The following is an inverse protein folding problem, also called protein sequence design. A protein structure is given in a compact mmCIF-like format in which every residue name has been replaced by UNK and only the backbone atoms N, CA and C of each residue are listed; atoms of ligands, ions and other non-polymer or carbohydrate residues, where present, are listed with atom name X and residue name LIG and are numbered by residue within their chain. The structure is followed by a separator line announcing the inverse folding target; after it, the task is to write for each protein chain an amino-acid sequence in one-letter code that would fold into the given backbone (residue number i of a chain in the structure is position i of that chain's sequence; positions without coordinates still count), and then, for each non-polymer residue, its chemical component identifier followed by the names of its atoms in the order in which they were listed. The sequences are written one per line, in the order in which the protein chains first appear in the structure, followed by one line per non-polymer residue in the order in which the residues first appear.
data_IF_864636373123
#
_entry.id   IF_864636373123
#
_cell.length_a   1.000
_cell.length_b   1.000
_cell.length_c   1.000
_cell.angle_alpha   90.00
_cell.angle_beta   90.00
_cell.angle_gamma   90.00
#
_symmetry.space_group_name_H-M   'P 1'
#
loop_
_entity.id
_entity.type
_entity.pdbx_description
1 polymer ?
#
# COMPACT_ATOMS: atom_id res chain seq x y z
N UNK A 1 -30.08 -14.68 -9.58
CA UNK A 1 -29.52 -14.18 -11.07
C UNK A 1 -29.60 -12.25 -10.79
N UNK A 2 -27.94 -12.21 -10.86
CA UNK A 2 -27.79 -10.79 -11.68
C UNK A 2 -27.11 -10.30 -11.48
N UNK A 3 -26.45 -9.82 -12.77
CA UNK A 3 -24.79 -9.06 -12.90
C UNK A 3 -24.56 -7.41 -12.24
N UNK A 4 -23.86 -6.91 -11.86
CA UNK A 4 -23.39 -5.76 -11.64
C UNK A 4 -22.22 -5.89 -12.55
N UNK A 5 -22.04 -4.74 -13.62
CA UNK A 5 -20.94 -4.71 -14.48
C UNK A 5 -20.76 -2.51 -14.36
N UNK A 6 -19.30 -2.89 -13.39
CA UNK A 6 -18.97 -1.45 -13.07
C UNK A 6 -17.31 -1.22 -13.56
N UNK A 7 -16.94 -0.25 -14.79
CA UNK A 7 -16.09 -0.34 -15.33
C UNK A 7 -16.00 0.98 -15.26
N UNK A 8 -14.56 2.12 -15.38
CA UNK A 8 -14.50 3.49 -15.38
C UNK A 8 -14.53 4.41 -14.10
N UNK A 9 -14.05 4.97 -13.66
CA UNK A 9 -13.61 6.10 -13.28
C UNK A 9 -14.36 6.65 -12.23
N UNK A 10 -14.69 6.13 -11.08
CA UNK A 10 -14.33 7.18 -9.48
C UNK A 10 -14.73 6.46 -8.45
N UNK A 11 -13.89 5.80 -7.57
CA UNK A 11 -13.55 5.04 -6.87
C UNK A 11 -13.69 5.92 -5.18
N UNK A 12 -14.32 6.43 -5.22
CA UNK A 12 -14.22 7.71 -4.23
C UNK A 12 -14.04 7.01 -2.48
N UNK A 13 -12.93 6.44 -1.66
CA UNK A 13 -13.36 6.28 -0.07
C UNK A 13 -13.53 7.29 0.79
N UNK A 14 -14.34 6.66 1.62
CA UNK A 14 -14.52 8.56 2.69
C UNK A 14 -13.82 7.97 4.10
N UNK A 15 -12.95 8.94 4.34
CA UNK A 15 -11.51 8.89 5.69
C UNK A 15 -11.40 10.33 5.70
N UNK A 16 -11.79 10.33 7.15
CA UNK A 16 -12.33 12.11 8.32
C UNK A 16 -12.36 13.20 8.51
N UNK A 17 -12.50 14.14 9.55
CA UNK A 17 -12.73 15.47 8.82
C UNK A 17 -11.36 16.84 8.80
N UNK A 18 -10.43 16.38 8.92
CA UNK A 18 -9.22 17.22 9.17
C UNK A 18 -8.15 17.12 7.51
N UNK A 19 -8.03 16.60 6.69
CA UNK A 19 -7.78 16.62 5.38
C UNK A 19 -8.26 17.56 4.89
N UNK A 20 -8.70 19.29 4.80
CA UNK A 20 -9.00 20.06 4.34
C UNK A 20 -8.32 20.52 3.34
N UNK A 21 -8.02 21.05 2.71
CA UNK A 21 -7.60 22.22 1.50
C UNK A 21 -8.45 23.13 -0.27
N UNK A 22 -8.26 23.88 -0.42
CA UNK A 22 -9.19 25.06 -0.53
C UNK A 22 -9.67 24.68 -1.85
N UNK A 23 -9.60 23.71 -3.00
CA UNK A 23 -9.81 24.15 -3.84
C UNK A 23 -11.06 23.13 -4.89
N UNK A 24 -11.53 22.42 -4.28
CA UNK A 24 -12.82 21.99 -4.79
C UNK A 24 -13.76 22.95 -5.07
N UNK A 25 -14.89 22.72 -6.69
CA UNK A 25 -15.89 23.50 -7.03
C UNK A 25 -16.93 23.58 -5.80
N UNK A 26 -18.07 24.37 -5.22
CA UNK A 26 -18.87 24.71 -4.44
C UNK A 26 -19.66 23.57 -4.68
N UNK A 27 -20.18 22.96 -5.86
CA UNK A 27 -21.02 22.33 -5.96
C UNK A 27 -21.17 21.10 -5.16
N UNK A 28 -20.40 20.42 -5.03
CA UNK A 28 -20.25 19.09 -4.27
C UNK A 28 -20.60 18.84 -2.49
N UNK A 29 -20.05 20.26 -1.65
CA UNK A 29 -20.29 20.53 -0.63
C UNK A 29 -21.91 19.97 0.30
N UNK A 30 -22.73 20.07 -0.78
CA UNK A 30 -23.91 19.90 0.27
C UNK A 30 -24.39 18.55 0.64
N UNK A 31 -23.55 17.42 0.07
CA UNK A 31 -24.49 16.06 0.64
C UNK A 31 -23.44 15.44 1.45
N UNK A 32 -21.96 15.94 2.22
CA UNK A 32 -21.85 15.31 3.34
C UNK A 32 -22.65 14.77 3.88
N UNK A 33 -22.83 13.44 4.90
CA UNK A 33 -23.72 13.07 5.64
C UNK A 33 -22.60 13.40 7.12
N UNK A 34 -23.66 13.98 7.97
CA UNK A 34 -22.92 14.58 8.98
C UNK A 34 -23.06 13.83 10.24
N UNK A 35 -21.69 12.95 10.68
CA UNK A 35 -21.58 12.50 11.88
C UNK A 35 -21.66 13.27 13.00
N UNK A 36 -22.71 12.40 13.93
CA UNK A 36 -23.18 13.31 15.63
C UNK A 36 -21.76 12.99 16.06
N UNK A 37 -20.95 12.39 16.30
CA UNK A 37 -20.03 12.01 17.18
C UNK A 37 -18.40 13.18 16.06
N UNK A 38 -17.62 13.32 16.72
CA UNK A 38 -16.37 14.41 16.04
C UNK A 38 -14.97 13.48 16.21
N UNK A 39 -15.11 12.26 15.76
CA UNK A 39 -14.10 11.60 15.53
C UNK A 39 -13.19 11.77 14.23
N UNK A 40 -12.01 12.28 13.68
CA UNK A 40 -11.31 12.81 12.89
C UNK A 40 -10.19 11.79 11.76
N UNK A 41 -10.84 11.90 10.70
CA UNK A 41 -10.84 11.07 10.10
C UNK A 41 -9.77 11.29 9.00
N UNK A 42 -8.14 10.90 9.45
CA UNK A 42 -7.21 11.16 8.78
C UNK A 42 -6.54 10.04 7.67
N UNK A 43 -6.10 11.32 6.17
CA UNK A 43 -6.79 10.27 4.75
C UNK A 43 -4.97 10.65 4.20
N UNK A 44 -4.30 8.94 4.48
CA UNK A 44 -2.67 8.60 4.10
C UNK A 44 -3.39 8.44 2.48
N UNK A 45 -3.38 9.43 1.68
CA UNK A 45 -2.95 10.07 0.13
C UNK A 45 -1.62 9.78 -0.17
N UNK A 46 -1.23 8.37 -0.03
CA UNK A 46 0.09 8.46 -0.47
C UNK A 46 -0.05 8.94 -2.46
N UNK A 47 0.86 9.18 -3.06
CA UNK A 47 1.00 10.01 -4.60
C UNK A 47 0.15 9.03 -5.34
N UNK A 48 -0.52 9.89 -6.45
CA UNK A 48 -0.70 8.75 -7.46
C UNK A 48 -0.28 8.33 -8.49
N UNK A 49 1.28 8.00 -8.09
CA UNK A 49 1.77 7.10 -9.00
C UNK A 49 2.72 6.41 -8.03
N UNK A 50 2.34 5.93 -6.63
CA UNK A 50 2.81 4.98 -5.96
C UNK A 50 1.93 3.66 -5.63
N UNK A 51 1.12 3.46 -6.45
CA UNK A 51 0.11 2.63 -5.95
C UNK A 51 0.11 1.58 -7.11
N UNK A 52 0.56 0.05 -6.21
CA UNK A 52 0.12 -1.34 -7.20
C UNK A 52 -1.09 -1.81 -7.36
N UNK A 53 -0.90 -2.34 -8.63
CA UNK A 53 -2.82 -2.59 -9.15
C UNK A 53 -2.60 -4.06 -9.31
N UNK A 54 -2.34 -4.71 -8.03
CA UNK A 54 -2.29 -6.37 -8.20
C UNK A 54 -3.26 -7.52 -8.39
N UNK A 55 -3.31 -7.32 -9.51
CA UNK A 55 -5.05 -8.66 -10.23
C UNK A 55 -5.95 -7.90 -9.91
N UNK A 56 -5.84 -6.89 -10.03
CA UNK A 56 -7.30 -5.57 -9.96
C UNK A 56 -7.66 -5.32 -7.63
N UNK A 57 -6.57 -5.77 -7.40
CA UNK A 57 -6.68 -5.13 -5.78
C UNK A 57 -5.57 -4.06 -5.88
N UNK A 58 -5.86 -3.18 -4.87
CA UNK A 58 -5.01 -2.11 -4.65
C UNK A 58 -4.12 -2.21 -3.63
N UNK A 59 -2.60 -2.29 -3.91
CA UNK A 59 -1.36 -2.23 -2.31
C UNK A 59 -0.80 -0.68 -2.82
N UNK A 60 -0.60 -0.78 -1.23
CA UNK A 60 0.05 0.78 -0.87
C UNK A 60 1.47 0.20 -0.61
N UNK A 61 2.82 0.49 -1.31
CA UNK A 61 4.16 0.05 -0.95
C UNK A 61 4.05 0.07 0.57
N UNK A 62 4.34 1.74 1.06
CA UNK A 62 3.97 2.42 2.64
C UNK A 62 3.53 1.21 3.49
N UNK A 63 2.53 0.64 3.22
CA UNK A 63 2.08 -0.57 3.81
C UNK A 63 2.75 -1.55 4.07
N UNK A 64 3.56 -2.32 3.27
CA UNK A 64 4.02 -3.30 3.35
C UNK A 64 5.60 -3.07 3.76
N UNK A 65 6.43 -1.70 3.27
CA UNK A 65 7.33 -0.94 3.98
C UNK A 65 7.10 -1.18 5.40
N UNK A 66 6.01 -0.17 5.83
CA UNK A 66 6.28 -0.14 7.33
C UNK A 66 6.55 -1.40 8.12
N UNK A 67 5.84 -2.44 7.22
CA UNK A 67 5.72 -3.56 7.79
C UNK A 67 6.68 -4.47 7.88
N UNK A 68 7.84 -4.22 6.96
CA UNK A 68 8.71 -4.58 6.62
C UNK A 68 9.98 -4.13 7.75
N UNK A 69 9.64 -2.77 8.16
CA UNK A 69 10.52 -2.11 8.67
C UNK A 69 10.19 -2.63 10.42
N UNK A 70 9.59 -3.31 10.88
CA UNK A 70 8.85 -4.07 11.70
C UNK A 70 9.89 -4.89 12.54
N UNK A 71 10.84 -5.78 11.05
CA UNK A 71 11.21 -6.87 11.08
C UNK A 71 12.67 -6.61 11.63
N UNK A 72 13.34 -7.12 12.99
CA UNK A 72 14.70 -6.65 13.82
C UNK A 72 15.79 -7.18 12.74
N UNK A 73 15.81 -7.62 11.46
CA UNK A 73 16.70 -7.76 10.96
C UNK A 73 16.47 -7.16 9.34
N UNK A 74 16.28 -6.51 8.93
CA UNK A 74 15.68 -5.66 7.91
C UNK A 74 15.97 -3.82 8.93
N UNK A 75 16.78 -2.77 8.01
CA UNK A 75 17.10 -1.59 8.41
C UNK A 75 16.20 -0.25 7.35
N UNK A 76 16.12 -0.87 6.64
CA UNK A 76 15.83 0.23 5.27
C UNK A 76 15.02 -0.79 4.01
N UNK A 77 13.94 -0.74 3.72
CA UNK A 77 12.70 -1.13 2.64
C UNK A 77 12.74 -0.58 1.54
N UNK A 78 12.07 -1.17 0.07
CA UNK A 78 11.59 -0.44 -0.85
C UNK A 78 10.59 -1.66 -1.42
N UNK A 79 9.33 -0.89 -1.58
CA UNK A 79 8.18 -1.68 -2.45
C UNK A 79 7.95 -1.41 -3.83
N UNK A 80 7.56 -2.40 -4.45
CA UNK A 80 7.28 -1.60 -6.36
C UNK A 80 6.27 -2.48 -6.88
N UNK A 81 5.59 -1.73 -7.55
CA UNK A 81 5.25 -3.60 -8.93
C UNK A 81 6.40 -3.13 -9.85
N UNK A 82 6.31 -4.51 -10.05
CA UNK A 82 6.98 -5.16 -11.36
C UNK A 82 5.54 -6.17 -12.56
N UNK A 83 5.84 -5.92 -13.67
CA UNK A 83 4.55 -6.49 -14.55
C UNK A 83 4.45 -7.33 -14.15
N UNK A 84 3.45 -8.40 -14.46
CA UNK A 84 3.09 -9.42 -14.21
C UNK A 84 2.34 -9.70 -15.10
N UNK A 85 2.34 -10.99 -16.05
CA UNK A 85 1.58 -11.64 -17.07
C UNK A 85 0.02 -12.09 -16.71
N UNK A 86 -0.25 -12.34 -15.14
CA UNK A 86 -1.48 -12.95 -15.02
C UNK A 86 -2.16 -11.58 -13.70
N UNK A 87 -1.46 -11.49 -13.32
CA UNK A 87 -2.34 -10.14 -12.60
C UNK A 87 -1.81 -8.54 -13.07
N UNK A 88 -1.04 -8.38 -13.88
CA UNK A 88 -0.81 -7.04 -14.21
C UNK A 88 0.71 -6.66 -13.67
N UNK A 89 0.57 -6.54 -12.33
CA UNK A 89 1.54 -6.21 -11.45
C UNK A 89 1.87 -7.23 -10.35
N UNK A 90 2.85 -8.13 -10.34
CA UNK A 90 3.47 -8.65 -9.18
C UNK A 90 4.21 -7.47 -8.23
N UNK A 91 4.46 -7.67 -6.62
CA UNK A 91 5.20 -6.76 -5.82
C UNK A 91 6.62 -7.39 -5.26
N UNK A 92 7.82 -6.61 -6.08
CA UNK A 92 9.14 -6.60 -5.19
C UNK A 92 9.47 -5.95 -4.16
N UNK A 93 9.83 -6.39 -3.52
CA UNK A 93 10.76 -5.70 -2.43
C UNK A 93 12.21 -5.95 -2.13
N UNK A 94 12.88 -4.61 -2.29
CA UNK A 94 14.25 -4.45 -1.71
C UNK A 94 14.62 -4.11 -0.58
N UNK A 95 15.05 -5.02 0.49
CA UNK A 95 15.59 -5.24 1.85
C UNK A 95 16.73 -4.75 2.23
N UNK A 96 17.12 -4.09 2.58
CA UNK A 96 18.35 -3.60 3.20
C UNK A 96 18.26 -4.23 4.77
N UNK A 97 19.45 -5.31 4.86
CA UNK A 97 19.64 -5.94 6.28
C UNK A 97 19.92 -5.24 7.13
N UNK A 98 19.64 -5.51 8.46
CA UNK A 98 20.80 -5.15 10.04
C UNK A 98 21.77 -5.30 10.10
N UNK A 99 22.13 -6.69 9.85
CA UNK A 99 23.61 -7.08 9.27
C UNK A 99 23.69 -7.22 8.01
N UNK A 100 24.54 -7.22 6.68
CA UNK A 100 24.77 -7.99 5.55
C UNK A 100 25.66 -9.15 5.47
N UNK A 101 25.99 -9.56 6.90
CA UNK A 101 26.57 -10.80 6.75
C UNK A 101 25.75 -12.05 7.33
N UNK A 102 24.18 -11.31 7.93
CA UNK A 102 23.40 -12.65 8.26
C UNK A 102 22.33 -11.59 8.14
N UNK A 103 21.96 -11.56 6.52
CA UNK A 103 20.33 -11.37 6.10
C UNK A 103 19.05 -12.37 6.32
N UNK A 104 18.23 -11.45 6.44
CA UNK A 104 16.65 -12.06 6.85
C UNK A 104 16.59 -12.84 5.64
N UNK A 105 16.11 -14.40 5.69
CA UNK A 105 15.47 -15.31 4.27
C UNK A 105 14.25 -15.17 3.92
N UNK A 106 14.40 -15.08 2.72
CA UNK A 106 12.93 -14.65 1.77
C UNK A 106 11.55 -15.34 2.13
N UNK A 107 12.03 -15.93 2.75
CA UNK A 107 10.56 -17.46 3.44
C UNK A 107 10.04 -16.82 4.77
N UNK A 108 10.87 -16.07 5.83
CA UNK A 108 10.97 -15.36 6.97
C UNK A 108 9.91 -14.33 6.93
N UNK A 109 10.87 -12.92 5.98
CA UNK A 109 10.18 -12.20 5.35
C UNK A 109 8.56 -12.34 5.02
N UNK A 110 8.64 -13.11 4.26
CA UNK A 110 7.11 -13.55 3.91
C UNK A 110 6.54 -13.82 4.67
N UNK A 111 6.52 -14.87 5.63
CA UNK A 111 5.92 -15.46 6.73
C UNK A 111 5.49 -14.03 7.82
N UNK A 112 6.57 -13.62 7.75
CA UNK A 112 6.37 -12.04 8.64
C UNK A 112 5.30 -11.07 8.59
N UNK A 113 5.34 -10.82 7.30
CA UNK A 113 4.84 -10.14 6.51
C UNK A 113 3.39 -10.87 6.44
N UNK A 114 3.05 -12.07 5.76
CA UNK A 114 1.91 -12.59 5.61
C UNK A 114 1.07 -12.99 6.57
N UNK A 115 1.63 -12.89 7.94
CA UNK A 115 0.91 -12.95 9.41
C UNK A 115 0.03 -11.69 9.78
N UNK A 116 0.40 -10.36 8.99
CA UNK A 116 -0.30 -9.36 9.42
C UNK A 116 -0.83 -9.19 8.48
N UNK A 117 -0.16 -8.71 6.79
CA UNK A 117 -0.75 -8.12 5.85
C UNK A 117 -1.81 -9.11 5.27
N UNK A 118 -2.87 -8.90 4.35
CA UNK A 118 -3.31 -9.76 3.30
C UNK A 118 -2.45 -10.58 2.38
N UNK A 119 -2.98 -11.81 1.65
CA UNK A 119 -2.26 -12.34 0.80
C UNK A 119 -1.57 -11.49 -0.43
N UNK A 120 -2.60 -10.61 -1.00
CA UNK A 120 -2.42 -10.21 -2.17
C UNK A 120 -1.39 -8.77 -2.01
N UNK A 121 -0.87 -8.86 -0.67
CA UNK A 121 -0.05 -7.25 -0.55
C UNK A 121 1.46 -7.85 -0.11
N UNK A 122 1.59 -9.12 0.10
CA UNK A 122 2.68 -10.05 0.47
C UNK A 122 4.01 -9.97 -0.73
N UNK A 123 5.10 -9.64 -0.65
CA UNK A 123 6.13 -9.93 -2.08
C UNK A 123 6.21 -11.11 -2.33
N UNK A 124 5.96 -11.19 -3.62
CA UNK A 124 6.08 -12.35 -4.49
C UNK A 124 7.93 -12.29 -4.95
N UNK A 125 8.73 -11.43 -5.00
CA UNK A 125 10.17 -11.16 -5.27
C UNK A 125 10.73 -10.47 -3.95
N UNK A 126 11.92 -10.79 -3.86
CA UNK A 126 12.47 -9.96 -3.06
C UNK A 126 14.11 -9.82 -3.48
N UNK A 127 14.74 -8.56 -3.20
CA UNK A 127 15.86 -8.14 -3.38
C UNK A 127 17.06 -8.17 -2.44
N UNK A 128 17.66 -8.61 -2.01
CA UNK A 128 19.14 -7.86 -0.95
C UNK A 128 19.85 -7.07 -1.59
N UNK A 129 20.02 -5.76 -0.91
CA UNK A 129 20.28 -4.37 -1.30
C UNK A 129 21.31 -3.87 0.08
N UNK A 130 22.34 -3.18 -0.61
CA UNK A 130 23.46 -3.02 0.53
C UNK A 130 23.07 -1.47 1.13
N UNK A 131 22.41 -0.89 0.16
CA UNK A 131 21.86 0.37 0.40
C UNK A 131 20.50 0.93 -0.49
N UNK A 132 19.28 1.67 -0.04
CA UNK A 132 18.44 2.62 -1.26
C UNK A 132 19.05 3.55 -1.39
N UNK A 133 18.38 3.90 -3.00
CA UNK A 133 18.70 5.41 -3.30
C UNK A 133 17.94 6.24 -2.15
N UNK A 134 17.98 7.71 -2.38
CA UNK A 134 18.09 8.90 -1.36
C UNK A 134 17.52 10.18 -1.99
#
# INVERSE_FOLDING_TARGET
MSKIWANSANSHVLVPADLWLPSLPRRLAERAPRSERGDKYEILVGRRGDMIIRGGENVYPLEVENRLLEHPRVADAAVIGVPDRLLGEAIKAYVVPTDPADPPASEELRAFTRAALAGFKVPTQWEFVPSLPR
#
